data_IF_864440565365
#
_entry.id   IF_864440565365
#
_cell.length_a   1.000
_cell.length_b   1.000
_cell.length_c   1.000
_cell.angle_alpha   90.00
_cell.angle_beta   90.00
_cell.angle_gamma   90.00
#
_symmetry.space_group_name_H-M   'P 1'
#
loop_
_entity.id
_entity.type
_entity.pdbx_description
1 polymer ?
#
# COMPACT_ATOMS: atom_id res chain seq x y z
N UNK A 1 41.53 -41.07 21.39
CA UNK A 1 41.36 -39.87 21.83
C UNK A 1 39.78 -39.71 21.72
N UNK A 2 39.05 -39.83 22.81
CA UNK A 2 37.50 -39.69 22.41
C UNK A 2 36.91 -38.45 23.33
N UNK A 3 36.86 -37.32 21.80
CA UNK A 3 36.07 -36.20 22.08
C UNK A 3 34.64 -35.98 23.10
N UNK A 4 35.05 -35.37 23.63
CA UNK A 4 33.47 -35.49 24.42
C UNK A 4 32.00 -34.72 23.86
N UNK A 5 31.19 -35.44 24.22
CA UNK A 5 29.88 -34.99 23.09
C UNK A 5 29.12 -33.55 24.11
N UNK A 6 30.31 -33.05 24.76
CA UNK A 6 29.72 -31.93 25.51
C UNK A 6 29.85 -30.63 24.62
N UNK A 7 30.86 -30.46 23.77
CA UNK A 7 31.12 -29.16 23.20
C UNK A 7 30.37 -29.35 22.00
N UNK A 8 29.74 -30.17 21.61
CA UNK A 8 28.82 -30.36 20.14
C UNK A 8 27.44 -29.77 20.75
N UNK A 9 27.09 -29.81 21.78
CA UNK A 9 25.35 -29.52 22.52
C UNK A 9 25.71 -28.05 22.62
N UNK A 10 27.03 -27.05 23.06
CA UNK A 10 26.83 -25.98 23.29
C UNK A 10 26.65 -25.21 21.71
N UNK A 11 27.24 -25.87 21.14
CA UNK A 11 27.04 -24.62 19.74
C UNK A 11 25.63 -24.87 19.03
N UNK A 12 25.34 -25.95 19.20
CA UNK A 12 23.03 -26.06 19.31
C UNK A 12 22.63 -24.98 19.90
N UNK A 13 22.89 -24.74 20.77
CA UNK A 13 21.98 -23.81 21.88
C UNK A 13 22.61 -22.13 21.51
N UNK A 14 23.96 -22.16 20.93
CA UNK A 14 24.19 -20.60 20.89
C UNK A 14 23.50 -20.22 19.37
N UNK A 15 23.54 -21.39 18.69
CA UNK A 15 22.63 -21.04 17.65
C UNK A 15 21.62 -21.02 17.20
N UNK A 16 20.73 -21.55 18.28
CA UNK A 16 18.96 -21.35 18.48
C UNK A 16 18.47 -20.28 19.52
N UNK A 17 19.98 -19.45 19.93
CA UNK A 17 19.64 -18.58 20.75
C UNK A 17 19.58 -17.13 19.85
N UNK A 18 20.86 -17.05 18.57
CA UNK A 18 20.87 -16.05 17.80
C UNK A 18 19.50 -16.08 16.55
N UNK A 19 18.63 -16.83 16.51
CA UNK A 19 17.17 -17.33 16.18
C UNK A 19 15.98 -16.43 16.86
N UNK A 20 16.12 -16.15 17.93
CA UNK A 20 14.91 -15.83 18.66
C UNK A 20 15.25 -14.54 19.35
N UNK A 21 16.63 -13.90 18.55
CA UNK A 21 16.98 -12.47 18.96
C UNK A 21 16.11 -11.73 17.76
N UNK A 22 16.19 -11.93 16.53
CA UNK A 22 15.96 -11.18 14.98
C UNK A 22 13.90 -11.14 15.23
N UNK A 23 13.87 -11.99 15.89
CA UNK A 23 11.66 -11.82 15.82
C UNK A 23 11.65 -10.06 16.69
N UNK A 24 12.05 -10.46 17.54
CA UNK A 24 11.55 -8.85 18.70
C UNK A 24 11.77 -7.58 18.24
N UNK A 25 12.64 -7.65 16.95
CA UNK A 25 13.06 -6.46 16.67
C UNK A 25 12.40 -5.60 15.45
N UNK A 26 11.28 -6.69 14.80
CA UNK A 26 10.68 -5.89 13.73
C UNK A 26 9.72 -4.69 14.01
N UNK A 27 8.86 -4.72 14.97
CA UNK A 27 8.30 -3.53 15.33
C UNK A 27 9.02 -2.50 15.64
N UNK A 28 9.92 -2.39 16.50
CA UNK A 28 10.80 -1.69 16.44
C UNK A 28 11.36 -0.70 15.75
N UNK A 29 11.84 -1.41 15.30
CA UNK A 29 12.60 -0.78 13.48
C UNK A 29 11.78 0.15 12.83
N UNK A 30 10.85 -0.18 12.96
CA UNK A 30 9.38 0.86 12.16
C UNK A 30 9.01 1.79 12.99
N UNK A 31 8.65 1.52 14.54
CA UNK A 31 8.22 2.71 15.30
C UNK A 31 8.78 4.11 15.15
N UNK A 32 8.21 5.36 15.30
CA UNK A 32 8.63 6.36 14.46
C UNK A 32 7.69 7.54 13.76
N UNK A 33 8.54 8.79 13.97
CA UNK A 33 8.03 9.14 13.41
C UNK A 33 8.70 9.65 11.60
N UNK A 34 7.48 9.70 10.57
CA UNK A 34 8.76 10.27 9.19
C UNK A 34 7.93 11.06 8.43
N UNK A 35 8.28 11.65 7.52
CA UNK A 35 7.82 12.54 6.44
C UNK A 35 8.10 11.49 5.30
N UNK A 36 7.34 11.69 4.84
CA UNK A 36 6.38 10.70 3.59
C UNK A 36 6.13 11.44 2.01
N UNK A 37 6.54 10.85 0.82
CA UNK A 37 5.91 11.30 -0.19
C UNK A 37 5.54 9.92 -1.09
N UNK A 38 3.98 9.53 -1.89
CA UNK A 38 3.51 8.54 -2.30
C UNK A 38 3.32 9.48 -3.88
N UNK A 39 3.63 8.35 -4.75
CA UNK A 39 3.67 8.49 -6.19
C UNK A 39 3.35 7.44 -6.97
N UNK A 40 2.59 7.75 -8.04
CA UNK A 40 2.29 6.51 -9.11
C UNK A 40 1.59 6.20 -9.98
N UNK A 41 1.06 5.36 -10.72
CA UNK A 41 0.03 5.04 -11.87
C UNK A 41 -0.61 3.70 -11.31
N UNK A 42 -1.87 4.49 -11.23
CA UNK A 42 -3.07 2.83 -11.74
C UNK A 42 -3.13 2.46 -13.15
N UNK A 43 -3.51 1.44 -13.59
CA UNK A 43 -4.27 0.71 -14.61
C UNK A 43 -5.51 0.47 -14.57
N UNK A 44 -6.76 1.29 -15.30
CA UNK A 44 -7.73 1.48 -15.10
C UNK A 44 -8.48 1.03 -16.05
N UNK A 45 -9.30 0.03 -16.38
CA UNK A 45 -9.95 -0.27 -17.23
C UNK A 45 -11.48 0.35 -17.08
N UNK A 46 -12.30 0.87 -18.09
CA UNK A 46 -13.63 1.41 -18.28
C UNK A 46 -14.31 0.33 -19.35
N UNK A 47 -15.23 0.27 -18.70
CA UNK A 47 -16.42 -0.41 -19.48
C UNK A 47 -17.60 -0.31 -19.73
N UNK A 48 -18.04 -0.22 -20.25
CA UNK A 48 -19.57 0.59 -21.03
C UNK A 48 -20.68 -0.03 -20.85
N UNK A 49 -21.65 0.22 -19.90
CA UNK A 49 -22.77 -0.24 -19.32
C UNK A 49 -23.86 -0.47 -20.41
N UNK A 50 -23.70 0.47 -21.81
CA UNK A 50 -24.35 0.36 -22.25
C UNK A 50 -24.38 -0.72 -23.45
N UNK A 51 -25.06 -1.44 -24.45
CA UNK A 51 -24.59 -2.07 -25.72
C UNK A 51 -24.33 -0.98 -26.43
N UNK A 52 -23.10 -1.71 -27.86
CA UNK A 52 -23.21 -0.61 -28.71
C UNK A 52 -24.28 -0.55 -29.72
N UNK A 53 -25.49 -1.56 -29.59
CA UNK A 53 -26.78 -1.59 -30.08
C UNK A 53 -27.58 -0.23 -29.64
N UNK A 54 -27.49 -0.12 -28.57
CA UNK A 54 -28.38 0.83 -28.13
C UNK A 54 -27.56 2.41 -28.26
N UNK A 55 -26.22 2.28 -28.20
CA UNK A 55 -25.14 3.76 -28.91
C UNK A 55 -25.51 3.80 -30.09
N UNK A 56 -26.04 2.91 -31.36
CA UNK A 56 -25.89 3.05 -32.72
C UNK A 56 -27.71 3.59 -32.97
N UNK A 57 -28.38 3.55 -32.25
CA UNK A 57 -29.63 3.36 -32.01
C UNK A 57 -30.04 5.22 -31.95
N UNK A 58 -28.77 5.71 -31.88
CA UNK A 58 -29.01 7.35 -31.51
C UNK A 58 -29.98 7.62 -29.71
N UNK A 59 -29.62 6.32 -28.91
CA UNK A 59 -30.35 6.53 -27.52
C UNK A 59 -29.28 7.09 -26.57
N UNK A 60 -28.11 7.16 -26.83
CA UNK A 60 -26.74 7.31 -26.03
C UNK A 60 -25.90 7.30 -27.02
N UNK A 61 -25.31 8.95 -26.95
CA UNK A 61 -23.76 9.58 -27.41
C UNK A 61 -22.73 8.86 -26.60
N UNK A 62 -22.27 7.36 -26.63
CA UNK A 62 -21.15 7.07 -25.85
C UNK A 62 -19.82 7.22 -26.54
N UNK A 63 -19.44 7.96 -25.97
CA UNK A 63 -17.67 8.40 -26.82
C UNK A 63 -16.61 7.52 -25.95
N UNK A 64 -15.82 6.44 -27.11
CA UNK A 64 -14.89 5.20 -26.86
C UNK A 64 -15.65 4.32 -26.00
N UNK A 65 -15.79 3.09 -25.94
CA UNK A 65 -16.19 1.72 -26.08
C UNK A 65 -15.50 1.64 -24.92
N UNK A 66 -15.07 0.44 -24.30
CA UNK A 66 -13.72 -0.52 -23.92
C UNK A 66 -12.92 -0.23 -23.73
N UNK A 67 -12.01 0.56 -22.84
CA UNK A 67 -10.52 0.64 -22.90
C UNK A 67 -10.02 0.89 -21.72
N UNK A 68 -8.71 0.51 -21.55
CA UNK A 68 -7.85 0.70 -20.72
C UNK A 68 -6.88 1.85 -20.86
N UNK A 69 -6.52 2.25 -19.28
CA UNK A 69 -5.45 3.64 -19.55
C UNK A 69 -4.61 4.09 -18.28
N UNK A 70 -3.72 4.59 -18.39
CA UNK A 70 -2.78 5.36 -17.33
C UNK A 70 -3.47 6.10 -16.57
N UNK A 71 -4.07 5.79 -15.60
CA UNK A 71 -4.05 7.36 -14.14
C UNK A 71 -2.95 7.49 -13.47
N UNK A 72 -2.47 8.52 -13.76
CA UNK A 72 -1.21 8.89 -12.83
C UNK A 72 -2.10 9.60 -11.62
N UNK A 73 -1.43 8.69 -10.12
CA UNK A 73 -1.55 9.37 -8.52
C UNK A 73 -1.42 10.62 -9.00
N UNK A 74 -2.42 11.95 -8.45
CA UNK A 74 -1.64 13.00 -7.86
C UNK A 74 -0.29 12.86 -6.31
N UNK A 75 0.91 13.42 -6.42
CA UNK A 75 1.71 12.79 -5.43
C UNK A 75 1.65 13.34 -4.10
N UNK A 76 1.42 12.76 -2.74
CA UNK A 76 0.76 13.26 -1.89
C UNK A 76 1.89 13.23 -1.05
N UNK A 77 2.39 14.11 -0.10
CA UNK A 77 3.27 14.56 1.04
C UNK A 77 2.72 14.42 2.45
N UNK A 78 2.92 14.49 3.49
CA UNK A 78 2.97 14.54 5.03
C UNK A 78 3.74 14.32 5.81
N UNK A 79 3.55 13.86 6.92
CA UNK A 79 3.91 13.12 8.23
C UNK A 79 2.91 11.87 8.49
N UNK A 80 3.93 10.84 8.46
CA UNK A 80 3.58 9.57 8.96
C UNK A 80 4.00 9.28 10.30
N UNK A 81 2.91 8.51 11.21
CA UNK A 81 3.20 8.31 12.55
C UNK A 81 3.08 6.66 12.44
N UNK A 82 4.17 6.04 12.86
CA UNK A 82 4.01 4.47 13.31
C UNK A 82 4.58 4.15 14.78
N UNK A 83 3.65 3.42 15.07
CA UNK A 83 3.03 3.33 16.69
C UNK A 83 3.21 1.88 17.05
N UNK A 84 3.79 1.56 17.59
CA UNK A 84 3.99 0.18 18.31
C UNK A 84 2.41 -0.56 18.90
N UNK A 85 1.69 -1.54 19.04
CA UNK A 85 0.75 -1.63 19.34
C UNK A 85 0.39 -3.22 20.21
N UNK A 86 1.78 -3.56 19.52
CA UNK A 86 1.53 -4.98 20.11
C UNK A 86 3.16 -5.90 19.62
N UNK A 87 3.11 -6.90 20.24
CA UNK A 87 4.96 -7.46 19.87
C UNK A 87 4.91 -7.50 18.47
N UNK A 88 4.70 -7.82 17.18
CA UNK A 88 4.39 -7.91 16.14
C UNK A 88 3.57 -6.51 15.55
N UNK A 89 2.61 -5.73 16.46
CA UNK A 89 1.34 -5.45 15.54
C UNK A 89 1.98 -3.62 15.71
N UNK A 90 1.42 -3.40 14.69
CA UNK A 90 1.51 -1.80 14.46
C UNK A 90 0.45 -0.81 13.94
N UNK A 91 0.15 0.72 14.38
CA UNK A 91 -0.76 1.46 13.72
C UNK A 91 -0.22 2.55 12.92
N UNK A 92 -0.28 2.71 11.61
CA UNK A 92 0.58 3.56 10.48
C UNK A 92 -0.46 4.86 10.73
N UNK A 93 -0.32 5.80 10.82
CA UNK A 93 -1.01 6.85 10.47
C UNK A 93 -0.78 7.83 9.90
N UNK A 94 -1.19 8.12 8.01
CA UNK A 94 -0.85 8.83 7.13
C UNK A 94 -1.17 10.48 7.30
N UNK A 95 -0.84 11.62 7.82
CA UNK A 95 -1.16 12.88 7.21
C UNK A 95 -0.96 13.21 6.06
N UNK A 96 -1.69 13.89 5.33
CA UNK A 96 -1.77 14.06 4.19
C UNK A 96 -1.87 15.69 4.37
N UNK A 97 -0.80 16.36 3.47
CA UNK A 97 -0.88 17.91 3.40
C UNK A 97 -1.70 18.36 2.50
N UNK A 98 -3.09 18.81 3.01
CA UNK A 98 -4.05 19.14 2.51
C UNK A 98 -4.84 18.51 2.27
N UNK A 99 -5.18 17.20 2.69
CA UNK A 99 -5.83 16.24 2.36
C UNK A 99 -6.44 15.56 3.68
N UNK A 100 -7.01 14.09 3.58
CA UNK A 100 -7.22 13.78 5.21
C UNK A 100 -6.19 12.52 5.32
N UNK A 101 -6.27 11.92 6.63
CA UNK A 101 -5.71 11.31 7.30
C UNK A 101 -6.04 9.95 6.90
N UNK A 102 -5.01 8.77 6.82
CA UNK A 102 -5.27 7.53 6.44
C UNK A 102 -4.88 6.67 7.59
N UNK A 103 -5.47 5.91 7.85
CA UNK A 103 -4.60 4.77 9.12
C UNK A 103 -4.96 3.12 8.19
N UNK A 104 -3.69 3.19 9.19
CA UNK A 104 -3.58 1.28 8.68
C UNK A 104 -3.45 0.73 9.65
N UNK A 105 -3.96 -0.87 9.97
CA UNK A 105 -3.25 -1.50 10.82
C UNK A 105 -2.03 -2.01 10.03
N UNK A 106 -1.26 -3.12 10.95
CA UNK A 106 -0.19 -4.00 10.08
C UNK A 106 0.83 -4.88 11.26
N UNK A 107 1.56 -5.77 10.23
CA UNK A 107 2.52 -6.21 11.32
C UNK A 107 4.04 -6.59 10.55
N UNK A 108 4.83 -6.34 11.39
CA UNK A 108 6.06 -6.07 11.86
C UNK A 108 7.08 -7.01 11.55
N UNK A 109 7.31 -7.58 10.76
CA UNK A 109 8.95 -9.08 10.76
C UNK A 109 9.57 -9.04 10.38
N UNK A 110 11.56 -8.96 11.26
CA UNK A 110 12.31 -8.04 10.77
C UNK A 110 12.57 -6.81 10.24
N UNK A 111 12.50 -7.11 9.19
CA UNK A 111 12.70 -5.35 7.91
C UNK A 111 11.14 -5.50 7.17
N UNK A 112 10.62 -5.95 7.14
CA UNK A 112 9.38 -6.30 6.63
C UNK A 112 8.21 -5.86 7.26
N UNK A 113 7.59 -4.54 6.64
CA UNK A 113 5.84 -4.37 7.48
C UNK A 113 4.96 -4.37 6.46
N UNK A 114 4.09 -5.07 6.88
CA UNK A 114 3.01 -5.41 5.93
C UNK A 114 1.71 -4.32 6.60
N UNK A 115 1.04 -3.82 5.64
CA UNK A 115 0.15 -3.28 6.40
C UNK A 115 -1.61 -4.11 5.63
N UNK A 116 -1.98 -3.73 6.52
CA UNK A 116 -3.38 -4.96 6.73
C UNK A 116 -4.45 -3.49 5.48
N UNK A 117 -5.31 -4.23 4.86
CA UNK A 117 -6.12 -3.33 3.77
C UNK A 117 -7.13 -2.39 4.41
N UNK A 118 -7.27 -1.29 4.00
CA UNK A 118 -8.09 -0.02 3.96
C UNK A 118 -8.60 0.66 2.46
N UNK A 119 -9.66 0.57 3.22
CA UNK A 119 -10.90 1.81 1.84
C UNK A 119 -10.13 2.95 1.75
N UNK A 120 -10.18 3.36 1.18
CA UNK A 120 -10.34 4.81 0.71
C UNK A 120 -10.69 4.90 -0.97
N UNK A 121 -11.17 6.22 -0.75
CA UNK A 121 -11.58 7.17 -2.56
C UNK A 121 -10.77 7.75 -3.18
N UNK A 122 -10.42 7.83 -4.28
CA UNK A 122 -9.81 8.53 -5.06
C UNK A 122 -10.83 8.62 -6.64
N UNK A 123 -10.50 10.15 -6.96
CA UNK A 123 -11.12 11.00 -8.04
C UNK A 123 -10.53 11.24 -8.56
N UNK A 124 -11.50 11.29 -10.26
CA UNK A 124 -10.57 11.68 -11.69
C UNK A 124 -11.27 12.31 -12.82
N UNK A 125 -10.77 12.88 -13.23
CA UNK A 125 -11.56 13.52 -14.53
C UNK A 125 -11.51 12.33 -15.66
N UNK A 126 -12.60 11.70 -16.20
CA UNK A 126 -12.94 11.19 -17.53
C UNK A 126 -13.66 11.95 -18.18
N UNK A 127 -12.94 13.08 -19.48
CA UNK A 127 -13.46 13.87 -19.99
C UNK A 127 -14.17 15.01 -19.12
N UNK A 128 -15.83 15.05 -19.43
CA UNK A 128 -16.29 16.10 -18.48
C UNK A 128 -17.15 15.36 -17.19
N UNK A 129 -16.79 14.05 -16.70
CA UNK A 129 -17.47 13.58 -15.69
C UNK A 129 -16.32 13.39 -14.89
N UNK A 130 -17.04 14.03 -13.37
CA UNK A 130 -15.66 13.40 -12.10
C UNK A 130 -16.52 11.91 -11.98
N UNK A 131 -15.02 11.19 -11.86
CA UNK A 131 -15.54 9.97 -11.09
C UNK A 131 -14.41 9.35 -10.05
N UNK A 132 -15.38 8.96 -9.28
CA UNK A 132 -14.88 8.50 -7.42
C UNK A 132 -14.81 7.04 -7.74
N UNK A 133 -13.25 6.27 -7.02
CA UNK A 133 -13.35 5.39 -7.67
C UNK A 133 -13.32 4.57 -5.43
N UNK A 134 -14.23 3.71 -5.30
CA UNK A 134 -13.69 3.19 -4.01
C UNK A 134 -12.61 1.87 -4.37
N UNK A 135 -11.35 1.91 -3.27
CA UNK A 135 -10.58 1.74 -3.78
C UNK A 135 -9.81 0.54 -2.08
N UNK A 136 -9.39 -0.22 -2.52
CA UNK A 136 -8.71 -1.10 -1.11
C UNK A 136 -7.63 -1.07 -1.37
N UNK A 137 -6.37 -0.10 -0.11
CA UNK A 137 -5.10 -0.32 -0.70
C UNK A 137 -4.43 -0.95 0.78
N UNK A 138 -3.46 -1.91 -0.15
CA UNK A 138 -2.62 -2.70 1.10
C UNK A 138 -1.21 -2.38 0.64
N UNK A 139 -0.15 -3.67 1.42
CA UNK A 139 1.28 -3.24 0.43
C UNK A 139 2.00 -4.02 2.16
N UNK A 140 3.52 -3.76 1.54
CA UNK A 140 4.26 -4.30 2.71
C UNK A 140 5.03 -2.75 2.48
N UNK A 141 6.32 -2.43 3.83
CA UNK A 141 7.54 -1.68 3.28
C UNK A 141 8.68 -2.40 3.64
N UNK A 142 9.96 -2.16 3.19
CA UNK A 142 11.17 -1.85 3.49
C UNK A 142 11.89 -0.76 4.30
N UNK A 143 12.63 -1.21 5.70
CA UNK A 143 13.19 -0.33 5.73
C UNK A 143 14.77 -0.65 5.93
N UNK A 144 15.52 0.61 5.21
CA UNK A 144 16.67 0.53 4.88
C UNK A 144 17.18 1.88 5.69
N UNK A 145 18.26 1.56 6.75
CA UNK A 145 18.46 2.93 7.95
C UNK A 145 17.13 3.70 8.62
N UNK A 146 17.53 5.10 7.78
CA UNK A 146 16.29 5.77 8.07
C UNK A 146 14.91 5.85 7.04
N UNK A 147 14.89 5.28 5.99
CA UNK A 147 14.43 5.17 5.27
C UNK A 147 13.22 4.08 5.17
N UNK A 148 11.97 4.14 5.04
CA UNK A 148 10.87 3.13 4.79
C UNK A 148 10.20 3.38 3.30
N UNK A 149 10.39 2.00 2.59
CA UNK A 149 9.86 2.08 1.10
C UNK A 149 8.32 1.56 1.17
N UNK A 150 7.61 1.96 0.66
CA UNK A 150 6.03 1.16 0.68
C UNK A 150 5.63 0.67 -0.62
N UNK A 151 5.34 -0.20 -0.90
CA UNK A 151 5.17 -0.93 -2.34
C UNK A 151 3.65 -1.07 -2.02
N UNK A 152 2.68 -0.08 -2.71
CA UNK A 152 0.93 0.01 -2.27
C UNK A 152 0.42 -1.09 -3.20
N UNK A 153 -0.54 -1.58 -3.35
CA UNK A 153 -1.28 -2.17 -4.05
C UNK A 153 -2.68 -1.26 -3.92
N UNK A 154 -3.45 -1.23 -5.18
CA UNK A 154 -4.56 -0.55 -5.17
C UNK A 154 -5.27 -1.41 -5.42
N UNK A 155 -6.72 -1.74 -5.35
CA UNK A 155 -7.73 -2.63 -6.23
C UNK A 155 -9.04 -2.01 -5.86
N UNK A 156 -9.94 -2.51 -6.77
CA UNK A 156 -11.45 -2.11 -6.89
C UNK A 156 -11.81 -0.94 -7.87
N UNK A 157 -12.69 0.01 -7.63
CA UNK A 157 -13.10 0.33 -8.94
C UNK A 157 -14.53 1.36 -8.46
N UNK A 158 -14.96 1.99 -9.43
CA UNK A 158 -15.99 2.79 -9.47
C UNK A 158 -17.20 2.74 -10.26
N UNK A 159 -18.14 3.66 -10.53
CA UNK A 159 -19.16 3.31 -11.45
C UNK A 159 -19.79 4.82 -11.64
N UNK A 160 -20.64 5.33 -13.05
CA UNK A 160 -21.32 6.43 -13.36
C UNK A 160 -22.36 5.67 -14.02
N UNK A 161 -23.09 6.50 -14.33
CA UNK A 161 -24.58 6.34 -15.32
C UNK A 161 -24.04 5.56 -16.41
N UNK A 162 -23.07 5.98 -17.36
CA UNK A 162 -22.67 5.23 -18.92
C UNK A 162 -21.33 4.81 -18.26
N UNK A 163 -20.63 3.99 -17.53
CA UNK A 163 -19.41 3.30 -17.51
C UNK A 163 -19.29 2.26 -15.75
N UNK A 164 -18.43 1.34 -16.41
CA UNK A 164 -18.00 0.47 -14.59
C UNK A 164 -16.53 1.11 -15.08
N UNK A 165 -15.73 0.93 -14.16
CA UNK A 165 -14.43 1.60 -13.79
C UNK A 165 -14.03 0.18 -12.81
N UNK A 166 -12.56 -0.38 -13.47
CA UNK A 166 -11.97 -1.19 -12.41
C UNK A 166 -10.49 -1.10 -12.55
N UNK A 167 -9.86 -1.38 -11.20
CA UNK A 167 -8.42 -1.10 -11.27
C UNK A 167 -7.79 -2.50 -11.42
N UNK A 168 -6.83 -3.01 -12.99
CA UNK A 168 -6.28 -3.82 -13.16
C UNK A 168 -4.81 -4.00 -12.64
N UNK A 169 -4.15 -2.68 -12.62
CA UNK A 169 -3.07 -2.84 -12.14
C UNK A 169 -2.73 -1.75 -11.14
N UNK A 170 -1.58 -2.04 -10.16
CA UNK A 170 -1.04 -0.84 -9.15
C UNK A 170 0.62 -0.43 -9.36
N UNK A 171 1.13 0.54 -9.80
CA UNK A 171 2.58 0.75 -9.52
C UNK A 171 2.98 2.43 -8.65
N UNK A 172 2.38 1.76 -7.20
CA UNK A 172 2.44 2.72 -6.13
C UNK A 172 3.44 2.74 -5.43
N UNK A 173 4.44 3.60 -5.08
CA UNK A 173 5.39 3.70 -4.12
C UNK A 173 5.18 5.12 -3.06
N UNK A 174 5.05 4.81 -1.54
CA UNK A 174 5.89 5.66 -0.59
C UNK A 174 6.84 5.13 -0.32
N UNK A 175 7.81 6.89 -0.10
CA UNK A 175 8.96 6.93 0.55
C UNK A 175 8.42 7.32 2.00
N UNK A 176 9.50 7.00 3.05
CA UNK A 176 9.15 7.60 4.37
C UNK A 176 10.46 7.75 4.95
N UNK A 177 10.49 8.68 5.39
CA UNK A 177 11.81 8.78 5.46
C UNK A 177 11.78 9.63 7.19
N UNK A 178 12.23 8.55 8.58
CA UNK A 178 12.54 9.31 9.90
C UNK A 178 12.53 10.88 10.35
N UNK A 179 12.28 10.98 10.67
CA UNK A 179 12.76 12.29 11.10
C UNK A 179 13.49 12.64 12.26
N UNK A 180 14.45 13.54 12.31
CA UNK A 180 15.32 13.52 12.94
C UNK A 180 14.84 14.30 14.37
N UNK A 181 14.67 13.60 15.53
CA UNK A 181 14.42 14.56 16.87
C UNK A 181 15.12 15.84 16.96
#
# INVERSE_FOLDING_TARGET
MKMKPFVAALAVVVSLMSLISCEKEGVKLFDGNYSFKTSGILTVERTAKVSESDASAGILDIPDGNRAFKLPLTSESGQMNVIKTGDNSVIVTMNVVGGDAFVFSGTAEGKVLTLDPAVRFVSFRDGANTVSLEITVSGTAEKHDDVAVFTLEYTGGGETTLYDYKILASEVKCVAKLNED
#
